data_IF_749362331342
#
_entry.id   IF_749362331342
#
_cell.length_a   1.000
_cell.length_b   1.000
_cell.length_c   1.000
_cell.angle_alpha   90.00
_cell.angle_beta   90.00
_cell.angle_gamma   90.00
#
_symmetry.space_group_name_H-M   'P 1'
#
loop_
_entity.id
_entity.type
_entity.pdbx_description
1 polymer ?
#
# COMPACT_ATOMS: atom_id res chain seq x y z
N UNK A 1 -0.01 -22.56 21.94
CA UNK A 1 -1.12 -23.52 21.09
C UNK A 1 -1.37 -22.22 19.61
N UNK A 2 -1.65 -21.49 20.38
CA UNK A 2 -2.24 -20.25 19.07
C UNK A 2 -1.49 -19.88 17.89
N UNK A 3 0.41 -20.03 18.38
CA UNK A 3 1.17 -19.69 17.08
C UNK A 3 1.03 -21.45 16.50
N UNK A 4 0.73 -22.31 17.13
CA UNK A 4 1.33 -23.41 16.82
C UNK A 4 -0.12 -23.63 15.28
N UNK A 5 -1.05 -23.21 15.76
CA UNK A 5 -2.19 -23.70 14.82
C UNK A 5 -2.15 -22.77 13.65
N UNK A 6 -1.50 -21.51 13.65
CA UNK A 6 -1.45 -20.33 13.17
C UNK A 6 -0.11 -21.05 11.98
N UNK A 7 0.71 -21.32 12.24
CA UNK A 7 2.07 -22.32 11.89
C UNK A 7 0.84 -23.66 11.02
N UNK A 8 0.12 -23.96 11.34
CA UNK A 8 -0.45 -25.32 10.64
C UNK A 8 -1.30 -24.77 9.56
N UNK A 9 -2.36 -23.52 9.78
CA UNK A 9 -2.59 -22.90 9.35
C UNK A 9 -1.69 -22.19 7.60
N UNK A 10 -0.86 -21.73 7.68
CA UNK A 10 0.42 -20.88 7.48
C UNK A 10 1.11 -22.09 6.21
N UNK A 11 1.34 -23.46 6.51
CA UNK A 11 1.83 -24.72 5.82
C UNK A 11 0.78 -25.18 5.21
N UNK A 12 -0.96 -25.14 5.65
CA UNK A 12 -2.00 -25.23 4.15
C UNK A 12 -1.44 -24.36 3.32
N UNK A 13 -1.82 -22.83 3.66
CA UNK A 13 -1.47 -22.04 2.33
C UNK A 13 -0.39 -21.79 1.28
N UNK A 14 0.74 -22.15 2.47
CA UNK A 14 1.70 -22.36 1.24
C UNK A 14 2.27 -23.71 0.13
N UNK A 15 1.07 -24.51 0.71
CA UNK A 15 0.95 -26.07 -0.88
C UNK A 15 -0.21 -25.48 -1.64
N UNK A 16 -0.75 -24.22 -1.56
CA UNK A 16 -1.41 -23.27 -2.55
C UNK A 16 -0.58 -23.22 -3.70
N UNK A 17 -1.08 -22.54 -4.48
CA UNK A 17 -0.63 -21.85 -6.06
C UNK A 17 0.32 -20.73 -5.40
N UNK A 18 1.34 -20.75 -5.53
CA UNK A 18 2.46 -19.89 -5.32
C UNK A 18 2.08 -18.36 -5.63
N UNK A 19 2.11 -17.87 -4.94
CA UNK A 19 2.03 -15.80 -5.80
C UNK A 19 3.14 -15.75 -6.72
N UNK A 20 3.58 -16.43 -6.73
CA UNK A 20 4.94 -16.07 -7.90
C UNK A 20 4.75 -16.57 -9.19
N UNK A 21 3.51 -17.53 -8.94
CA UNK A 21 2.65 -18.08 -10.29
C UNK A 21 1.86 -16.98 -10.76
N UNK A 22 1.71 -16.35 -11.35
CA UNK A 22 0.72 -15.52 -11.67
C UNK A 22 -0.12 -15.83 -13.12
N UNK A 23 -1.63 -15.92 -12.93
CA UNK A 23 -2.30 -16.11 -13.77
C UNK A 23 -3.40 -14.75 -13.37
N UNK A 24 -3.61 -14.16 -14.37
CA UNK A 24 -3.90 -12.79 -14.01
C UNK A 24 -5.65 -13.02 -14.81
N UNK A 25 -6.67 -13.00 -13.09
CA UNK A 25 -7.98 -13.14 -13.15
C UNK A 25 -8.48 -12.35 -12.19
N UNK A 26 -9.37 -11.63 -11.92
CA UNK A 26 -10.33 -11.41 -10.67
C UNK A 26 -11.39 -12.28 -10.74
N UNK A 27 -11.67 -13.20 -11.94
CA UNK A 27 -12.90 -14.33 -11.50
C UNK A 27 -13.11 -14.91 -10.15
N UNK A 28 -11.80 -15.79 -9.36
CA UNK A 28 -11.70 -16.61 -8.72
C UNK A 28 -12.16 -15.91 -7.63
N UNK A 29 -11.44 -14.42 -7.36
CA UNK A 29 -11.40 -14.05 -6.00
C UNK A 29 -12.85 -13.19 -6.18
N UNK A 30 -13.73 -12.77 -7.15
CA UNK A 30 -15.20 -11.81 -7.36
C UNK A 30 -16.04 -13.48 -6.80
N UNK A 31 -15.70 -14.61 -7.28
CA UNK A 31 -16.76 -15.62 -6.75
C UNK A 31 -16.70 -15.73 -4.96
N UNK A 32 -15.36 -15.98 -4.77
CA UNK A 32 -15.09 -15.87 -3.57
C UNK A 32 -15.78 -14.49 -2.38
N UNK A 33 -16.06 -13.57 -3.13
CA UNK A 33 -16.53 -12.58 -2.63
C UNK A 33 -18.08 -12.24 -2.59
N UNK A 34 -18.80 -12.94 -3.76
CA UNK A 34 -20.14 -13.34 -3.84
C UNK A 34 -20.01 -14.29 -2.88
N UNK A 35 -19.65 -15.63 -2.70
CA UNK A 35 -19.60 -16.70 -1.65
C UNK A 35 -19.80 -16.42 -0.16
N UNK A 36 -19.10 -15.06 0.12
CA UNK A 36 -19.01 -14.65 1.34
C UNK A 36 -20.21 -12.89 1.64
N UNK A 37 -20.66 -13.01 0.85
CA UNK A 37 -21.88 -11.76 0.68
C UNK A 37 -21.36 -10.16 0.38
N UNK A 38 -20.01 -9.74 0.05
CA UNK A 38 -19.85 -8.91 -0.28
C UNK A 38 -19.06 -8.28 0.91
N UNK A 39 -18.12 -8.77 1.67
CA UNK A 39 -17.42 -8.25 3.30
C UNK A 39 -16.53 -6.84 2.42
N UNK A 40 -15.83 -7.07 0.84
CA UNK A 40 -15.00 -5.90 0.06
C UNK A 40 -16.31 -4.65 0.51
N UNK A 41 -17.21 -4.97 0.53
CA UNK A 41 -18.02 -3.56 0.55
C UNK A 41 -18.20 -2.88 1.55
N UNK A 42 -18.40 -3.37 3.16
CA UNK A 42 -18.33 -3.16 3.97
C UNK A 42 -17.73 -2.14 4.75
N UNK A 43 -16.70 -1.26 4.00
CA UNK A 43 -16.02 -0.23 4.48
C UNK A 43 -15.69 0.35 3.31
N UNK A 44 -14.92 1.96 3.90
CA UNK A 44 -14.46 2.47 2.84
C UNK A 44 -13.39 2.29 2.85
N UNK A 45 -12.89 2.65 1.34
CA UNK A 45 -11.09 2.20 0.33
C UNK A 45 -10.01 3.00 0.44
N UNK A 46 -8.85 2.95 0.40
CA UNK A 46 -7.59 3.69 0.13
C UNK A 46 -7.14 2.66 -0.50
N UNK A 47 -6.83 2.75 -2.02
CA UNK A 47 -6.29 1.58 -2.56
C UNK A 47 -5.08 2.44 -3.43
N UNK A 48 -3.53 1.25 -2.94
CA UNK A 48 -2.55 2.21 -3.50
C UNK A 48 -1.83 0.89 -4.39
N UNK A 49 -1.64 1.38 -5.59
CA UNK A 49 -0.52 0.77 -6.51
C UNK A 49 0.68 1.89 -6.78
N UNK A 50 1.59 0.95 -7.04
CA UNK A 50 3.04 1.63 -7.80
C UNK A 50 4.09 0.43 -7.65
N UNK A 51 5.39 1.20 -8.10
CA UNK A 51 6.77 0.26 -7.93
C UNK A 51 7.26 0.14 -6.55
N UNK A 52 7.23 1.79 -6.14
CA UNK A 52 8.19 2.14 -4.84
C UNK A 52 7.25 2.84 -4.01
N UNK A 53 7.39 2.69 -2.76
CA UNK A 53 6.91 3.19 -1.80
C UNK A 53 5.29 2.59 -0.91
N UNK A 54 4.53 1.89 -2.00
CA UNK A 54 3.39 1.75 -1.19
C UNK A 54 3.23 1.58 -0.06
N UNK A 55 3.90 0.20 0.17
CA UNK A 55 4.07 -0.20 2.11
C UNK A 55 4.38 0.87 3.01
N UNK A 56 4.91 2.11 2.51
CA UNK A 56 5.58 3.10 3.20
C UNK A 56 4.44 3.95 3.47
N UNK A 57 3.74 4.11 1.98
CA UNK A 57 2.40 5.14 1.93
C UNK A 57 1.52 4.58 2.72
N UNK A 58 0.84 3.46 2.56
CA UNK A 58 -0.28 2.70 3.08
C UNK A 58 0.38 2.74 4.61
N UNK A 59 1.21 2.47 5.45
CA UNK A 59 1.40 2.50 6.79
C UNK A 59 0.92 3.97 7.31
N UNK A 60 1.77 4.98 6.27
CA UNK A 60 0.95 6.80 6.63
C UNK A 60 0.18 6.95 6.67
N UNK A 61 -0.81 6.59 5.72
CA UNK A 61 -2.33 6.84 5.45
C UNK A 61 -3.05 5.87 6.63
N UNK A 62 -2.70 5.01 7.38
CA UNK A 62 -3.38 3.81 8.40
C UNK A 62 -2.50 4.70 9.40
N UNK A 63 -1.83 5.41 9.51
CA UNK A 63 -1.24 5.92 11.10
C UNK A 63 -1.90 7.65 11.22
N UNK A 64 -2.24 7.96 10.42
CA UNK A 64 -3.48 9.50 9.96
C UNK A 64 -4.56 8.99 10.16
N UNK A 65 -5.06 7.92 9.16
CA UNK A 65 -6.29 7.59 9.62
C UNK A 65 -6.99 7.71 11.21
N UNK A 66 -5.84 6.47 11.67
CA UNK A 66 -6.13 6.65 13.01
C UNK A 66 -6.14 7.35 13.91
N UNK A 67 -5.13 8.70 13.83
CA UNK A 67 -5.12 10.12 14.66
C UNK A 67 -6.36 10.46 14.23
N UNK A 68 -7.12 10.33 13.10
CA UNK A 68 -8.19 11.37 13.24
C UNK A 68 -9.39 9.94 13.48
N UNK A 69 -9.02 9.17 14.46
CA UNK A 69 -10.14 8.09 15.06
C UNK A 69 -10.88 7.33 14.21
N UNK A 70 -10.31 6.60 12.75
CA UNK A 70 -11.06 5.89 12.07
C UNK A 70 -10.37 4.64 12.73
N UNK A 71 -11.37 3.42 12.34
CA UNK A 71 -11.04 2.27 12.67
C UNK A 71 -10.35 1.49 11.82
N UNK A 72 -8.83 1.01 11.62
CA UNK A 72 -8.44 1.06 10.36
C UNK A 72 -8.11 -0.36 9.76
N UNK A 73 -8.57 -0.93 8.75
CA UNK A 73 -7.62 -2.17 8.07
C UNK A 73 -6.74 -1.81 7.23
N UNK A 74 -5.96 -2.34 7.58
CA UNK A 74 -4.66 -2.54 6.46
C UNK A 74 -3.85 -3.81 6.31
N UNK A 75 -3.89 -3.95 4.66
CA UNK A 75 -3.13 -5.10 4.04
C UNK A 75 -2.38 -4.54 3.31
N UNK A 76 -0.88 -5.07 3.52
CA UNK A 76 0.75 -5.18 2.95
C UNK A 76 1.35 -6.59 2.80
N UNK A 77 1.76 -6.44 1.84
CA UNK A 77 2.54 -7.47 1.53
C UNK A 77 4.03 -7.23 0.76
N UNK A 78 4.83 -7.77 0.69
CA UNK A 78 4.96 -9.48 1.28
C UNK A 78 5.11 -8.83 2.92
N UNK A 79 5.01 -9.49 3.82
CA UNK A 79 5.56 -9.70 5.04
C UNK A 79 6.88 -9.90 5.57
N UNK A 80 7.38 -9.46 6.72
CA UNK A 80 8.92 -9.99 7.13
C UNK A 80 9.03 -11.02 7.84
N UNK A 81 8.22 -11.18 9.11
CA UNK A 81 8.26 -12.39 10.41
C UNK A 81 7.05 -13.07 10.27
N UNK A 82 5.94 -12.63 9.88
CA UNK A 82 4.86 -13.64 10.20
C UNK A 82 3.88 -13.10 9.32
N UNK A 83 2.99 -14.25 8.89
CA UNK A 83 2.00 -13.90 7.95
C UNK A 83 1.22 -12.99 8.42
N UNK A 84 0.44 -12.79 9.42
CA UNK A 84 -0.63 -11.75 10.54
C UNK A 84 -0.30 -10.21 10.24
N UNK A 85 1.07 -10.14 10.05
CA UNK A 85 1.34 -8.75 9.37
C UNK A 85 0.63 -8.34 8.29
N UNK A 86 0.04 -9.11 7.33
CA UNK A 86 -0.32 -8.83 6.09
C UNK A 86 -1.62 -8.19 6.36
N UNK A 87 -1.93 -8.22 7.61
CA UNK A 87 -3.68 -7.89 7.86
C UNK A 87 -3.22 -6.84 9.05
N UNK A 88 -3.51 -5.84 9.27
CA UNK A 88 -3.31 -4.90 10.14
C UNK A 88 -4.21 -4.53 10.61
N UNK A 89 -5.12 -4.18 12.02
CA UNK A 89 -6.10 -3.62 12.40
C UNK A 89 -5.67 -2.79 13.32
N UNK A 90 -6.20 -1.71 13.33
CA UNK A 90 -6.17 -0.46 14.34
C UNK A 90 -4.14 -0.29 14.77
N UNK A 91 -3.44 -0.61 13.89
CA UNK A 91 -1.92 -0.52 13.29
C UNK A 91 -1.65 -1.51 14.28
N UNK A 92 -2.03 -2.88 14.71
CA UNK A 92 -1.18 -3.88 14.71
C UNK A 92 -1.59 -5.22 14.08
N UNK A 93 -1.12 -5.94 13.76
CA UNK A 93 -1.17 -7.30 13.21
C UNK A 93 -2.33 -8.02 13.88
N UNK A 94 -3.53 -8.77 13.06
CA UNK A 94 -3.90 -9.19 13.50
C UNK A 94 -3.70 -10.27 14.39
N UNK A 95 -4.72 -10.54 15.49
CA UNK A 95 -4.39 -11.87 16.55
C UNK A 95 -4.02 -12.96 15.83
N UNK A 96 -3.80 -13.49 15.59
CA UNK A 96 -3.20 -15.59 15.28
C UNK A 96 -4.39 -15.95 15.90
N UNK A 97 -4.89 -16.00 16.39
CA UNK A 97 -6.61 -16.93 17.04
C UNK A 97 -7.39 -16.56 16.26
N UNK A 98 -7.57 -14.87 15.77
CA UNK A 98 -8.83 -14.42 14.90
C UNK A 98 -7.97 -14.45 13.56
N UNK A 99 -6.93 -14.54 12.77
CA UNK A 99 -6.17 -15.33 11.69
C UNK A 99 -6.62 -16.72 11.44
N UNK A 100 -6.37 -17.22 12.26
CA UNK A 100 -6.82 -18.99 12.42
C UNK A 100 -8.29 -19.11 12.20
N UNK A 101 -9.19 -18.44 13.03
CA UNK A 101 -11.15 -18.50 13.22
C UNK A 101 -11.53 -18.34 11.92
N UNK A 102 -10.66 -16.98 11.21
CA UNK A 102 -11.72 -16.65 10.09
C UNK A 102 -10.84 -17.51 8.75
N UNK A 103 -9.64 -17.94 9.03
CA UNK A 103 -9.57 -19.12 7.84
C UNK A 103 -10.58 -19.84 7.76
N UNK A 104 -11.07 -20.69 8.95
CA UNK A 104 -11.57 -21.78 9.04
C UNK A 104 -13.44 -21.82 9.01
N UNK A 105 -13.32 -20.13 8.95
CA UNK A 105 -14.69 -19.56 8.58
C UNK A 105 -14.67 -19.73 6.92
N UNK A 106 -13.82 -18.81 6.82
CA UNK A 106 -14.18 -18.90 4.63
C UNK A 106 -13.95 -19.98 3.96
N UNK A 107 -12.51 -21.14 4.30
CA UNK A 107 -11.93 -22.26 4.21
C UNK A 107 -13.07 -22.98 3.40
N UNK A 108 -14.37 -23.48 3.39
CA UNK A 108 -15.02 -24.19 2.74
C UNK A 108 -15.65 -23.15 1.53
N UNK A 109 -15.74 -21.96 1.51
CA UNK A 109 -15.90 -21.08 0.31
C UNK A 109 -14.55 -20.84 -0.26
N UNK A 110 -13.83 -21.06 0.04
CA UNK A 110 -12.37 -21.23 -0.96
C UNK A 110 -12.15 -22.43 -1.76
N UNK A 111 -12.95 -23.86 -0.81
CA UNK A 111 -12.67 -24.88 -1.31
C UNK A 111 -14.03 -24.92 -2.64
N UNK A 112 -15.29 -24.58 -2.63
CA UNK A 112 -16.07 -24.40 -3.55
C UNK A 112 -15.75 -23.56 -4.54
N UNK A 113 -14.71 -22.32 -4.58
CA UNK A 113 -14.43 -21.70 -5.58
C UNK A 113 -13.20 -22.99 -6.68
N UNK A 114 -12.21 -23.03 -5.61
CA UNK A 114 -11.60 -24.04 -6.78
C UNK A 114 -11.59 -25.70 -6.86
N UNK A 115 -13.28 -25.95 -6.73
CA UNK A 115 -14.19 -26.90 -7.23
C UNK A 115 -14.76 -26.29 -8.64
N UNK A 116 -14.97 -24.90 -8.66
CA UNK A 116 -15.69 -24.66 -10.16
C UNK A 116 -14.43 -23.81 -11.30
N UNK A 117 -13.23 -23.73 -10.86
CA UNK A 117 -12.15 -23.24 -11.58
C UNK A 117 -11.28 -23.84 -11.81
N UNK A 118 -10.90 -23.66 -13.33
CA UNK A 118 -10.18 -24.63 -13.76
C UNK A 118 -8.35 -24.60 -12.97
N UNK A 119 -8.42 -23.53 -12.37
CA UNK A 119 -7.24 -23.37 -11.85
C UNK A 119 -7.47 -22.75 -10.07
N UNK A 120 -7.25 -23.48 -9.19
CA UNK A 120 -7.22 -22.82 -7.69
C UNK A 120 -7.22 -21.66 -7.37
N UNK A 121 -7.69 -21.00 -6.29
CA UNK A 121 -7.07 -19.85 -6.03
C UNK A 121 -5.68 -19.79 -5.14
N UNK A 122 -4.45 -18.97 -5.51
CA UNK A 122 -3.75 -19.15 -5.20
C UNK A 122 -3.47 -18.51 -3.55
N UNK A 123 -2.49 -18.47 -3.28
CA UNK A 123 -2.20 -17.97 -1.96
C UNK A 123 -2.93 -16.50 -1.46
N UNK A 124 -1.93 -15.83 -2.20
CA UNK A 124 -2.13 -14.42 -2.48
C UNK A 124 -3.55 -13.76 -2.10
N UNK A 125 -4.53 -14.67 -3.33
CA UNK A 125 -5.64 -14.45 -3.75
C UNK A 125 -6.75 -14.89 -2.63
N UNK A 126 -6.40 -15.79 -1.67
CA UNK A 126 -7.20 -16.54 -0.26
C UNK A 126 -6.93 -15.26 0.56
N UNK A 127 -5.64 -14.98 0.81
CA UNK A 127 -5.16 -13.51 2.00
C UNK A 127 -5.75 -12.54 1.57
N UNK A 128 -6.01 -12.26 0.62
CA UNK A 128 -6.87 -11.02 0.31
C UNK A 128 -8.38 -11.21 0.73
N UNK A 129 -8.71 -12.16 0.71
CA UNK A 129 -10.25 -12.50 0.96
C UNK A 129 -9.97 -12.76 2.35
N UNK A 130 -9.23 -13.98 2.88
CA UNK A 130 -9.28 -13.74 4.56
C UNK A 130 -9.28 -11.93 4.96
N UNK A 131 -8.38 -10.80 4.06
CA UNK A 131 -8.44 -9.87 5.10
C UNK A 131 -9.18 -9.11 5.04
N UNK A 132 -10.09 -8.75 4.00
CA UNK A 132 -11.84 -8.77 3.79
C UNK A 132 -12.66 -8.94 4.51
N UNK A 133 -12.31 -10.75 4.46
CA UNK A 133 -13.61 -10.88 5.76
C UNK A 133 -13.01 -10.77 7.59
N UNK A 134 -12.01 -10.23 7.10
CA UNK A 134 -11.44 -9.78 8.71
C UNK A 134 -11.85 -8.56 9.21
N UNK A 135 -11.67 -7.53 8.08
CA UNK A 135 -11.97 -6.36 8.16
C UNK A 135 -13.62 -6.16 8.42
N UNK A 136 -14.56 -6.90 8.10
CA UNK A 136 -16.05 -7.18 7.79
C UNK A 136 -16.34 -7.35 9.29
N UNK A 137 -15.30 -8.54 9.48
CA UNK A 137 -15.75 -9.08 11.39
C UNK A 137 -15.32 -8.00 12.51
N UNK A 138 -14.63 -7.64 11.78
CA UNK A 138 -13.83 -6.25 13.04
C UNK A 138 -14.40 -4.77 12.71
N UNK A 139 -15.44 -4.51 12.41
CA UNK A 139 -16.31 -3.67 11.46
C UNK A 139 -15.06 -2.44 11.47
N UNK A 140 -14.25 -2.29 10.57
CA UNK A 140 -13.61 -1.09 10.22
C UNK A 140 -14.10 -0.31 9.84
N UNK A 141 -13.80 0.93 9.71
CA UNK A 141 -14.42 2.17 8.85
C UNK A 141 -13.66 2.22 7.68
N UNK A 142 -12.57 2.09 7.22
CA UNK A 142 -11.69 2.33 5.95
C UNK A 142 -10.64 1.23 6.32
N UNK A 143 -10.43 0.66 5.20
CA UNK A 143 -9.41 0.21 4.61
C UNK A 143 -8.12 0.55 3.84
N UNK A 144 -6.66 0.54 4.42
CA UNK A 144 -6.18 0.88 3.40
C UNK A 144 -5.14 -0.26 2.53
N UNK A 145 -5.34 -0.12 1.41
CA UNK A 145 -5.58 -1.82 0.65
C UNK A 145 -3.54 -1.53 -0.22
N UNK A 146 -3.08 -2.39 -0.15
CA UNK A 146 -2.02 -2.07 -0.53
C UNK A 146 -1.92 -3.08 -1.73
N UNK A 147 -1.72 -2.63 -3.20
CA UNK A 147 -1.64 -4.01 -3.76
C UNK A 147 -0.42 -4.82 -4.55
N UNK A 148 -0.53 -6.01 -4.54
CA UNK A 148 0.59 -7.04 -4.32
C UNK A 148 1.33 -6.92 -5.79
N UNK A 149 0.89 -6.58 -6.84
CA UNK A 149 1.94 -6.69 -8.16
C UNK A 149 0.51 -5.75 -8.86
N UNK A 150 1.26 -5.36 -10.06
CA UNK A 150 0.23 -4.39 -10.96
C UNK A 150 -0.69 -4.04 -10.21
N UNK A 151 -2.26 -4.24 -10.47
CA UNK A 151 -3.29 -3.55 -10.16
C UNK A 151 -4.13 -4.01 -10.88
N UNK A 152 -4.10 -4.00 -12.36
CA UNK A 152 -5.51 -4.15 -13.14
C UNK A 152 -5.81 -5.48 -12.55
N UNK A 153 -5.43 -6.92 -12.44
CA UNK A 153 -5.49 -7.93 -11.90
C UNK A 153 -5.20 -8.76 -11.36
N UNK A 154 -4.59 -7.57 -10.09
CA UNK A 154 -4.35 -7.90 -8.61
C UNK A 154 -5.84 -8.10 -7.71
N UNK A 155 -5.39 -9.02 -7.19
CA UNK A 155 -6.47 -9.53 -6.05
C UNK A 155 -7.64 -8.39 -5.76
N UNK A 156 -6.47 -7.53 -4.86
CA UNK A 156 -7.28 -6.49 -4.18
C UNK A 156 -7.96 -5.88 -4.84
N UNK A 157 -8.56 -5.92 -6.33
CA UNK A 157 -9.05 -4.94 -6.85
C UNK A 157 -10.01 -4.80 -7.48
N UNK A 158 -11.32 -6.33 -6.70
CA UNK A 158 -11.98 -6.07 -6.28
C UNK A 158 -13.14 -5.18 -5.51
N UNK A 159 -11.60 -4.78 -4.81
CA UNK A 159 -12.69 -3.33 -3.99
C UNK A 159 -12.93 -2.56 -5.34
N UNK A 160 -14.09 -1.35 -4.87
CA UNK A 160 -14.38 -0.11 -4.80
C UNK A 160 -13.76 1.31 -4.30
N UNK A 161 -12.44 1.85 -4.79
CA UNK A 161 -11.84 2.59 -3.87
C UNK A 161 -12.38 4.01 -3.95
N UNK A 162 -12.53 4.50 -2.88
CA UNK A 162 -13.07 5.94 -2.52
C UNK A 162 -11.40 7.13 -2.69
N UNK A 163 -10.33 6.29 -2.58
CA UNK A 163 -9.44 7.22 -3.22
C UNK A 163 -8.38 6.04 -3.97
N UNK A 164 -8.25 6.29 -5.44
CA UNK A 164 -6.79 5.61 -5.84
C UNK A 164 -5.49 6.49 -5.55
N UNK A 165 -4.69 5.69 -5.05
CA UNK A 165 -3.08 6.33 -4.69
C UNK A 165 -2.08 5.47 -5.90
N UNK A 166 -1.77 6.39 -6.70
CA UNK A 166 -0.64 5.40 -7.56
C UNK A 166 1.13 6.40 -6.92
N UNK A 167 1.99 5.56 -6.11
CA UNK A 167 3.06 5.88 -5.76
C UNK A 167 3.92 5.95 -7.33
N UNK A 168 5.05 6.21 -7.28
CA UNK A 168 6.08 5.88 -8.21
C UNK A 168 6.29 4.58 -9.19
N UNK A 169 6.22 5.14 -10.26
CA UNK A 169 5.90 4.03 -11.36
C UNK A 169 7.44 3.79 -12.07
N UNK A 170 8.29 2.79 -11.66
CA UNK A 170 9.30 2.15 -12.36
C UNK A 170 9.42 0.79 -13.26
N UNK A 171 10.81 0.40 -13.52
CA UNK A 171 10.57 -0.57 -13.96
C UNK A 171 10.81 -1.70 -12.99
N UNK A 172 9.98 -2.99 -13.37
CA UNK A 172 9.83 -3.88 -12.17
C UNK A 172 9.22 -4.86 -12.26
N UNK A 173 8.95 -5.98 -12.62
CA UNK A 173 8.48 -6.90 -12.60
C UNK A 173 7.52 -7.11 -14.09
N UNK A 174 9.05 -6.92 -15.18
CA UNK A 174 8.79 -7.07 -16.41
C UNK A 174 8.48 -7.98 -16.93
N UNK A 175 8.57 -9.53 -16.72
CA UNK A 175 8.45 -10.18 -17.43
C UNK A 175 6.54 -10.47 -17.12
N UNK A 176 6.06 -9.91 -15.99
CA UNK A 176 4.35 -9.62 -15.85
C UNK A 176 3.87 -8.86 -16.61
N UNK A 177 4.15 -7.34 -16.38
CA UNK A 177 3.94 -5.93 -16.29
C UNK A 177 3.81 -5.26 -17.54
N UNK A 178 4.93 -6.29 -18.30
CA UNK A 178 5.22 -5.41 -19.75
C UNK A 178 6.93 -4.84 -19.63
N UNK A 179 7.73 -4.35 -20.59
CA UNK A 179 8.95 -3.68 -21.00
C UNK A 179 8.66 -2.48 -20.83
N UNK A 180 7.83 -1.74 -20.77
CA UNK A 180 7.76 -0.27 -20.68
C UNK A 180 7.20 0.31 -19.63
N UNK A 181 7.97 1.51 -19.22
CA UNK A 181 6.98 2.61 -18.44
C UNK A 181 5.57 2.71 -18.28
N UNK A 182 5.19 2.87 -19.88
CA UNK A 182 3.78 2.67 -20.23
C UNK A 182 2.93 1.81 -19.72
N UNK A 183 3.55 0.39 -20.43
CA UNK A 183 2.61 -0.43 -19.91
C UNK A 183 2.70 -0.98 -18.20
N UNK A 184 3.47 -1.21 -17.73
CA UNK A 184 3.86 -1.04 -16.00
C UNK A 184 2.83 0.02 -15.57
N UNK A 185 2.62 1.69 -16.12
CA UNK A 185 1.76 2.17 -15.73
C UNK A 185 0.03 1.79 -15.83
N UNK A 186 0.19 1.42 -17.06
CA UNK A 186 -1.45 1.11 -17.42
C UNK A 186 -1.98 -0.27 -16.67
N UNK A 187 -1.22 -1.31 -16.22
CA UNK A 187 -1.48 -2.25 -15.21
C UNK A 187 -1.84 -1.90 -14.07
N UNK A 188 -1.17 -0.63 -13.58
CA UNK A 188 -1.23 0.46 -12.17
C UNK A 188 -2.03 0.92 -12.13
N UNK A 189 -2.20 1.69 -13.06
CA UNK A 189 -3.54 2.86 -13.03
C UNK A 189 -4.65 1.92 -13.45
N UNK A 190 -4.97 0.53 -13.52
CA UNK A 190 -6.08 0.12 -13.37
C UNK A 190 -6.88 -0.56 -12.27
N UNK A 191 -6.41 0.30 -11.27
CA UNK A 191 -6.86 0.25 -9.80
C UNK A 191 -7.82 2.00 -9.65
N UNK A 192 -8.03 2.68 -10.94
CA UNK A 192 -8.58 3.51 -11.08
C UNK A 192 -9.74 3.24 -11.54
N UNK A 193 -10.68 2.93 -11.24
CA UNK A 193 -11.98 2.57 -11.59
C UNK A 193 -13.25 3.38 -11.68
N UNK A 194 -14.27 3.49 -12.60
CA UNK A 194 -15.72 4.07 -12.15
C UNK A 194 -16.42 3.79 -10.85
N UNK A 195 -16.71 4.61 -10.38
CA UNK A 195 -17.87 4.25 -8.79
C UNK A 195 -18.93 3.68 -9.53
N UNK A 196 -18.86 2.42 -8.88
CA UNK A 196 -19.90 1.88 -8.96
C UNK A 196 -21.39 2.18 -8.25
N UNK A 197 -21.55 2.54 -7.39
CA UNK A 197 -22.75 2.70 -6.27
C UNK A 197 -22.98 4.70 -6.36
N UNK A 198 -22.54 4.57 -7.40
CA UNK A 198 -23.65 6.18 -8.19
C UNK A 198 -24.98 5.29 -9.20
N UNK A 199 -25.58 5.20 -8.06
CA UNK A 199 -27.54 5.07 -8.15
C UNK A 199 -27.98 6.72 -8.29
N UNK A 200 -27.28 7.06 -8.50
CA UNK A 200 -27.83 8.57 -8.91
C UNK A 200 -26.78 9.38 -10.00
N UNK A 201 -27.72 9.56 -11.36
CA UNK A 201 -26.61 9.80 -12.50
C UNK A 201 -26.19 11.53 -11.82
N UNK A 202 -26.91 12.27 -11.29
CA UNK A 202 -26.62 13.13 -10.74
C UNK A 202 -25.46 13.91 -9.58
N UNK A 203 -25.07 12.32 -9.26
CA UNK A 203 -24.02 12.15 -7.64
C UNK A 203 -22.55 12.28 -8.64
N UNK A 204 -21.95 13.52 -8.52
CA UNK A 204 -20.41 13.44 -9.55
C UNK A 204 -19.78 12.40 -9.15
N UNK A 205 -19.20 11.54 -10.06
CA UNK A 205 -17.84 10.55 -9.70
C UNK A 205 -17.10 11.15 -9.03
N UNK A 206 -17.02 10.90 -7.36
CA UNK A 206 -16.07 11.59 -6.95
C UNK A 206 -15.02 10.47 -6.55
N UNK A 207 -14.53 9.89 -7.03
CA UNK A 207 -13.22 8.70 -7.17
C UNK A 207 -12.22 9.95 -7.24
N UNK A 208 -11.32 9.76 -6.48
CA UNK A 208 -10.01 10.95 -6.49
C UNK A 208 -8.80 9.76 -6.46
N UNK A 209 -7.88 9.51 -7.69
CA UNK A 209 -6.57 9.57 -7.79
C UNK A 209 -5.89 10.41 -7.02
N UNK A 210 -4.74 10.22 -6.67
CA UNK A 210 -3.41 10.62 -6.26
C UNK A 210 -2.45 10.29 -6.37
N UNK A 211 -1.66 10.88 -6.88
CA UNK A 211 -0.94 10.39 -8.07
C UNK A 211 1.16 11.31 -7.24
N UNK A 212 1.66 10.08 -7.48
CA UNK A 212 3.08 10.80 -6.82
C UNK A 212 4.16 11.61 -8.12
N UNK A 213 4.82 11.73 -7.93
CA UNK A 213 5.62 12.57 -8.94
C UNK A 213 5.66 11.10 -9.87
N UNK A 214 5.73 11.27 -11.20
CA UNK A 214 6.40 9.79 -12.24
C UNK A 214 7.02 10.56 -13.10
N UNK A 215 7.66 9.55 -14.14
CA UNK A 215 8.13 10.08 -15.30
C UNK A 215 7.16 10.46 -16.05
N UNK A 216 7.35 11.22 -17.36
CA UNK A 216 6.15 11.74 -18.39
C UNK A 216 5.53 10.72 -18.92
N UNK A 217 6.20 9.71 -19.47
CA UNK A 217 5.48 8.55 -20.25
C UNK A 217 4.48 7.72 -19.39
N UNK A 218 5.08 7.38 -18.02
CA UNK A 218 3.70 7.09 -16.93
C UNK A 218 2.66 7.70 -16.58
N UNK A 219 3.40 9.21 -16.10
CA UNK A 219 2.26 10.08 -16.03
C UNK A 219 1.44 10.37 -17.12
N UNK A 220 1.56 9.91 -18.07
CA UNK A 220 0.48 10.49 -19.43
C UNK A 220 -0.81 9.28 -19.57
N UNK A 221 -0.62 7.70 -18.85
CA UNK A 221 -0.94 6.51 -18.56
C UNK A 221 -2.17 6.86 -17.61
N UNK A 222 -0.89 6.89 -16.65
CA UNK A 222 -2.38 7.36 -15.55
C UNK A 222 -3.21 8.22 -15.79
N UNK A 223 -2.91 9.57 -16.20
CA UNK A 223 -4.19 10.66 -16.24
C UNK A 223 -5.03 10.13 -17.42
N UNK A 224 -4.62 9.60 -18.84
CA UNK A 224 -5.67 8.87 -19.59
C UNK A 224 -6.42 8.21 -19.06
N UNK A 225 -6.03 7.22 -18.08
CA UNK A 225 -7.05 6.34 -17.70
C UNK A 225 -8.00 7.29 -16.26
N UNK A 226 -7.53 8.18 -15.49
CA UNK A 226 -8.42 8.79 -14.60
C UNK A 226 -9.57 9.68 -15.68
N UNK A 227 -8.98 10.09 -16.72
CA UNK A 227 -9.94 10.62 -18.02
C UNK A 227 -11.07 9.92 -18.26
N UNK A 228 -10.58 8.38 -18.59
CA UNK A 228 -11.52 7.71 -19.31
C UNK A 228 -12.78 6.94 -18.22
N UNK A 229 -12.34 7.49 -16.80
CA UNK A 229 -13.38 6.58 -15.55
C UNK A 229 -14.03 8.43 -15.41
N UNK A 230 -13.74 9.38 -15.77
CA UNK A 230 -14.12 11.05 -15.46
C UNK A 230 -13.67 10.85 -13.79
N UNK A 231 -12.52 10.21 -12.74
CA UNK A 231 -11.96 10.66 -11.67
C UNK A 231 -11.34 12.13 -11.64
N UNK A 232 -11.34 12.32 -9.95
CA UNK A 232 -10.89 14.01 -10.07
C UNK A 232 -9.13 13.54 -9.62
N UNK A 233 -8.31 14.55 -10.01
CA UNK A 233 -7.02 14.22 -10.00
C UNK A 233 -5.90 15.09 -8.81
N UNK A 234 -5.42 14.57 -8.10
CA UNK A 234 -4.39 15.69 -6.99
C UNK A 234 -3.15 14.71 -8.07
N UNK A 235 -2.39 15.51 -8.18
CA UNK A 235 -1.12 15.38 -8.55
C UNK A 235 0.39 16.03 -7.87
N UNK A 236 1.45 15.61 -7.34
CA UNK A 236 2.81 15.94 -6.74
C UNK A 236 2.83 16.92 -7.58
N UNK A 237 3.65 17.94 -7.14
CA UNK A 237 4.22 19.26 -7.73
C UNK A 237 3.17 19.89 -8.45
N UNK A 238 1.69 19.52 -8.55
CA UNK A 238 0.65 20.46 -9.03
C UNK A 238 -0.16 21.05 -7.39
N UNK A 239 -0.38 20.09 -7.20
CA UNK A 239 -2.04 19.93 -6.01
C UNK A 239 -1.26 19.90 -4.94
N UNK A 240 -0.16 18.68 -4.57
CA UNK A 240 0.30 18.84 -3.42
C UNK A 240 1.76 18.76 -3.51
N UNK A 241 2.77 18.92 -2.16
CA UNK A 241 4.16 18.24 -2.73
C UNK A 241 4.43 18.31 -1.27
N UNK A 242 5.74 17.61 -0.99
CA UNK A 242 6.72 18.38 0.16
C UNK A 242 7.59 18.90 -0.16
N UNK A 243 7.90 20.04 0.84
CA UNK A 243 8.61 21.32 0.04
C UNK A 243 9.98 21.58 0.68
N UNK A 244 10.03 20.90 2.25
CA UNK A 244 11.62 21.31 2.55
C UNK A 244 11.32 20.19 3.19
N UNK A 245 12.05 19.35 3.75
CA UNK A 245 13.04 18.30 4.34
C UNK A 245 14.34 18.37 5.27
N UNK A 246 14.09 18.51 6.33
CA UNK A 246 15.40 18.99 7.72
C UNK A 246 15.81 17.24 8.27
N UNK A 247 17.22 16.80 8.29
CA UNK A 247 17.29 15.71 9.29
C UNK A 247 17.12 16.19 10.53
N UNK A 248 16.30 15.41 11.21
CA UNK A 248 16.19 15.31 12.64
C UNK A 248 16.47 14.17 13.64
N UNK A 249 16.67 14.29 14.82
CA UNK A 249 17.09 12.93 15.14
C UNK A 249 16.16 12.01 15.61
N UNK A 250 16.18 10.71 15.12
CA UNK A 250 15.32 9.74 14.46
C UNK A 250 14.46 10.14 13.61
N UNK A 251 14.66 10.74 12.69
CA UNK A 251 13.95 10.76 11.26
C UNK A 251 14.14 12.26 10.68
N UNK A 252 13.18 12.83 10.61
CA UNK A 252 13.50 14.53 9.64
C UNK A 252 12.02 14.92 10.26
N UNK A 253 12.20 16.18 9.62
CA UNK A 253 11.18 17.54 9.69
C UNK A 253 11.04 17.35 8.60
N UNK A 254 9.55 17.50 8.06
CA UNK A 254 9.18 18.06 6.82
C UNK A 254 7.94 19.28 6.72
N UNK A 255 7.85 20.10 5.75
CA UNK A 255 7.05 21.24 5.38
C UNK A 255 6.30 20.47 4.13
N UNK A 256 4.99 20.40 4.25
CA UNK A 256 3.81 19.59 3.27
C UNK A 256 2.85 19.96 2.81
N UNK A 257 2.95 21.33 1.46
CA UNK A 257 1.72 21.85 0.84
C UNK A 257 1.18 20.52 0.44
N UNK A 258 -0.28 20.39 1.75
CA UNK A 258 -1.55 19.38 0.86
C UNK A 258 -2.79 20.33 0.10
N UNK A 259 -3.14 19.42 0.04
CA UNK A 259 -4.71 20.14 -0.70
C UNK A 259 -5.49 21.10 0.03
N UNK A 260 -5.82 20.53 1.40
CA UNK A 260 -6.19 21.79 2.03
C UNK A 260 -6.22 22.83 2.07
N UNK A 261 -4.35 22.98 2.73
CA UNK A 261 -3.44 23.83 3.06
C UNK A 261 -1.95 23.79 3.27
N UNK A 262 -1.33 24.68 4.04
CA UNK A 262 0.26 24.42 4.44
C UNK A 262 0.52 23.56 6.03
N UNK A 263 1.24 22.68 6.06
CA UNK A 263 1.36 21.46 6.97
C UNK A 263 2.85 21.68 7.16
N UNK A 264 3.25 22.46 8.57
CA UNK A 264 4.46 22.42 8.48
C UNK A 264 4.90 22.23 10.15
N UNK A 265 6.41 21.76 9.97
CA UNK A 265 6.83 21.25 10.82
C UNK A 265 6.64 19.18 11.53
N UNK A 266 6.23 18.78 10.92
CA UNK A 266 5.72 17.86 10.55
C UNK A 266 6.84 16.61 10.83
N UNK A 267 7.26 15.87 12.25
CA UNK A 267 8.54 15.12 12.18
C UNK A 267 7.88 14.02 11.65
N UNK A 268 8.94 13.32 11.06
CA UNK A 268 8.36 11.81 10.24
C UNK A 268 9.26 11.00 10.72
N UNK A 269 9.03 10.10 11.56
CA UNK A 269 9.77 8.81 12.22
C UNK A 269 11.46 7.89 11.28
N UNK A 270 10.94 8.26 9.74
CA UNK A 270 11.57 7.60 8.94
C UNK A 270 12.59 8.68 7.99
N UNK A 271 13.99 7.79 7.68
CA UNK A 271 15.13 8.44 7.17
C UNK A 271 14.70 8.76 5.61
N UNK A 272 15.39 9.46 4.44
CA UNK A 272 15.82 9.60 2.91
C UNK A 272 14.24 10.40 3.09
N UNK A 273 14.76 11.34 1.23
CA UNK A 273 14.09 12.40 1.07
C UNK A 273 12.53 11.66 0.27
N UNK A 274 12.71 10.26 0.23
CA UNK A 274 11.64 10.03 -0.84
C UNK A 274 10.75 9.30 0.47
N UNK A 275 11.07 9.26 1.76
CA UNK A 275 10.08 9.32 2.58
C UNK A 275 9.35 11.11 3.22
N UNK A 276 9.57 11.94 2.82
CA UNK A 276 9.13 12.57 3.07
C UNK A 276 7.90 13.21 1.43
N UNK A 277 8.76 12.61 0.63
CA UNK A 277 7.77 12.54 -0.83
C UNK A 277 6.79 11.54 -0.57
N UNK A 278 6.96 10.37 0.01
CA UNK A 278 5.87 9.52 0.32
C UNK A 278 4.78 9.70 1.37
N UNK A 279 5.11 10.56 2.03
CA UNK A 279 4.49 11.20 3.32
C UNK A 279 3.37 12.14 2.82
N UNK A 280 3.77 13.08 1.12
CA UNK A 280 2.90 14.27 0.78
C UNK A 280 1.65 13.58 0.11
N UNK A 281 2.43 12.61 -0.26
CA UNK A 281 1.53 11.05 -0.90
C UNK A 281 0.07 10.70 0.14
N UNK A 282 0.53 10.47 1.37
CA UNK A 282 0.00 10.02 2.37
C UNK A 282 -1.20 11.01 2.83
N UNK A 283 -0.60 12.45 2.48
CA UNK A 283 -1.34 13.18 3.71
C UNK A 283 -2.39 13.82 2.50
N UNK A 284 -1.95 13.50 0.98
CA UNK A 284 -3.20 14.15 0.09
C UNK A 284 -4.41 13.26 -0.10
N UNK A 285 -3.81 11.92 0.18
CA UNK A 285 -4.54 10.84 0.13
C UNK A 285 -5.80 10.80 1.01
N UNK A 286 -5.26 11.46 2.41
CA UNK A 286 -6.04 11.70 3.92
C UNK A 286 -7.24 12.55 3.58
N UNK A 287 -6.46 13.73 3.06
CA UNK A 287 -7.48 15.14 2.82
C UNK A 287 -8.09 14.50 1.40
N UNK A 288 -8.06 13.91 0.10
CA UNK A 288 -8.80 13.60 -0.55
C UNK A 288 -10.36 12.46 0.19
N UNK A 289 -9.76 11.41 0.72
CA UNK A 289 -10.60 11.18 1.49
C UNK A 289 -11.86 11.67 2.96
N UNK A 290 -11.10 12.67 3.06
CA UNK A 290 -11.94 13.51 4.39
C UNK A 290 -12.80 14.58 3.14
N UNK A 291 -12.37 14.76 1.56
CA UNK A 291 -12.88 15.99 1.21
C UNK A 291 -12.12 17.49 1.79
N UNK A 292 -10.90 17.50 2.17
CA UNK A 292 -10.09 18.68 2.69
C UNK A 292 -10.09 19.43 1.38
N UNK A 293 -9.91 20.46 0.87
CA UNK A 293 -10.19 21.22 0.11
C UNK A 293 -9.24 22.58 -0.07
N UNK A 294 -8.83 23.51 -0.57
CA UNK A 294 -8.48 24.86 -0.54
C UNK A 294 -9.01 25.68 0.40
N UNK A 295 -7.90 25.83 1.89
CA UNK A 295 -8.53 26.89 2.64
C UNK A 295 -9.48 26.08 3.79
N UNK A 296 -9.78 24.74 3.42
CA UNK A 296 -10.20 23.74 4.78
C UNK A 296 -9.42 22.81 4.46
N UNK A 297 -8.05 23.22 5.14
CA UNK A 297 -7.31 22.11 5.69
C UNK A 297 -7.89 21.35 6.81
N UNK A 298 -7.15 19.63 7.15
CA UNK A 298 -7.41 19.06 8.33
C UNK A 298 -6.51 19.31 9.51
N UNK A 299 -6.61 18.88 10.77
CA UNK A 299 -6.21 19.83 11.73
C UNK A 299 -5.02 19.30 11.66
N UNK A 300 -4.06 20.09 12.00
CA UNK A 300 -2.81 20.00 11.66
C UNK A 300 -2.11 19.55 12.93
N UNK A 301 -2.53 19.57 13.85
CA UNK A 301 -2.30 19.10 15.33
C UNK A 301 -2.09 17.38 15.23
N UNK A 302 -3.55 17.03 14.91
CA UNK A 302 -3.67 15.55 14.43
C UNK A 302 -2.73 15.04 13.57
N UNK A 303 -2.43 15.46 12.12
CA UNK A 303 -1.68 15.00 11.05
C UNK A 303 -0.32 14.81 11.94
N UNK A 304 0.46 16.08 12.49
CA UNK A 304 1.80 15.78 13.31
C UNK A 304 1.48 14.73 14.38
N UNK A 305 0.65 14.08 14.85
CA UNK A 305 0.60 13.48 15.79
C UNK A 305 0.65 12.00 15.20
N UNK A 306 -0.61 11.70 13.72
CA UNK A 306 -0.33 10.59 13.07
C UNK A 306 0.74 10.18 12.07
N UNK A 307 1.40 11.45 11.58
CA UNK A 307 3.09 11.15 11.22
C UNK A 307 4.32 10.51 12.13
N UNK A 308 3.98 11.43 13.47
CA UNK A 308 5.35 10.94 14.82
C UNK A 308 5.04 9.30 15.05
N UNK A 309 3.77 8.57 14.34
CA UNK A 309 3.64 7.74 14.65
C UNK A 309 3.65 6.73 13.58
N UNK A 310 4.26 7.10 12.79
CA UNK A 310 4.20 6.46 11.58
C UNK A 310 5.66 5.12 11.82
N UNK A 311 5.03 4.24 11.26
CA UNK A 311 6.08 3.17 11.45
C UNK A 311 6.25 2.36 9.85
N UNK A 312 7.89 2.07 9.22
CA UNK A 312 7.64 1.51 7.99
C UNK A 312 8.91 0.56 8.22
N UNK A 313 8.37 -0.60 8.62
CA UNK A 313 9.36 -1.70 8.98
C UNK A 313 9.97 -2.54 7.74
N UNK A 314 11.60 -2.58 7.63
CA UNK A 314 12.15 -2.83 6.72
C UNK A 314 12.56 -1.62 5.62
N UNK A 315 12.46 -0.64 6.02
CA UNK A 315 12.51 1.13 5.32
C UNK A 315 13.48 1.25 5.88
N UNK A 316 15.12 1.31 6.13
CA UNK A 316 15.93 2.33 6.77
C UNK A 316 15.98 2.26 8.55
N UNK A 317 15.25 0.76 8.63
CA UNK A 317 14.96 0.68 9.89
C UNK A 317 15.82 0.04 11.27
N UNK A 318 15.72 1.41 12.31
CA UNK A 318 17.28 0.74 12.93
C UNK A 318 16.67 -0.36 13.66
N UNK A 319 17.46 -1.48 13.99
CA UNK A 319 17.11 -2.56 14.56
C UNK A 319 18.34 -2.27 15.87
N UNK A 320 19.38 -1.61 15.95
CA UNK A 320 20.46 -1.86 16.78
C UNK A 320 21.40 -0.80 16.75
N UNK A 321 21.26 -0.19 18.16
CA UNK A 321 22.06 1.28 18.45
C UNK A 321 23.68 1.19 18.55
N UNK A 322 24.20 -0.28 18.57
CA UNK A 322 25.67 -0.31 19.00
C UNK A 322 26.09 -1.57 18.63
N UNK A 323 26.72 -1.71 17.54
CA UNK A 323 27.24 -0.96 16.37
C UNK A 323 25.73 -0.40 15.71
N UNK A 324 25.53 0.89 15.19
CA UNK A 324 24.52 1.23 14.43
C UNK A 324 24.21 0.31 13.59
N UNK A 325 23.08 -0.51 13.55
CA UNK A 325 22.30 -1.22 12.12
C UNK A 325 21.17 -0.89 11.86
N UNK A 326 21.03 -1.12 10.18
CA UNK A 326 19.76 -0.37 9.77
C UNK A 326 19.18 -2.09 9.07
N UNK A 327 17.93 -2.47 8.78
CA UNK A 327 17.77 -2.92 8.13
C UNK A 327 16.97 -2.69 6.73
N UNK A 328 17.09 -2.69 5.58
CA UNK A 328 16.13 -2.16 4.28
C UNK A 328 16.02 -3.18 3.17
N UNK A 329 14.61 -3.80 2.60
CA UNK A 329 14.23 -4.34 1.23
C UNK A 329 13.99 -4.02 0.41
N UNK A 330 15.46 -2.54 0.11
CA UNK A 330 15.72 -2.22 -1.41
C UNK A 330 15.51 -3.37 -2.09
N UNK A 331 15.44 -3.75 -3.60
CA UNK A 331 15.19 -5.03 -4.35
C UNK A 331 15.46 -4.67 -5.76
N UNK A 332 15.43 -2.92 -5.99
CA UNK A 332 15.65 -2.99 -7.42
C UNK A 332 16.46 -1.75 -7.43
N UNK A 333 16.69 -1.63 -8.63
CA UNK A 333 17.49 -0.09 -8.88
C UNK A 333 17.35 1.05 -8.27
N UNK A 334 16.03 1.11 -8.38
CA UNK A 334 15.38 2.69 -7.80
C UNK A 334 15.14 2.79 -6.55
N UNK A 335 14.94 1.92 -5.92
CA UNK A 335 15.17 1.37 -4.46
C UNK A 335 16.21 1.90 -3.60
N UNK A 336 17.05 1.16 -4.26
CA UNK A 336 18.78 1.04 -4.24
C UNK A 336 19.52 2.48 -4.25
N UNK A 337 18.77 3.25 -5.34
CA UNK A 337 19.83 4.33 -5.91
C UNK A 337 18.48 5.48 -4.62
N UNK A 338 17.62 5.10 -3.95
CA UNK A 338 16.85 6.06 -3.05
C UNK A 338 17.29 6.09 -1.87
N UNK A 339 17.89 4.14 -1.33
CA UNK A 339 18.72 4.15 -0.39
C UNK A 339 19.97 4.75 0.10
N UNK A 340 20.86 4.64 -1.17
CA UNK A 340 22.26 5.74 -0.97
C UNK A 340 21.98 6.80 -0.77
N UNK A 341 21.38 7.40 -1.49
CA UNK A 341 21.02 8.97 -1.55
C UNK A 341 20.41 9.26 0.34
N UNK A 342 19.78 8.30 0.61
CA UNK A 342 19.51 8.42 1.77
C UNK A 342 20.38 7.89 2.84
N UNK A 343 21.36 7.02 2.67
CA UNK A 343 22.46 6.82 3.47
C UNK A 343 23.16 7.95 3.31
N UNK A 344 23.77 8.48 2.55
CA UNK A 344 24.38 9.93 2.08
C UNK A 344 24.13 10.91 3.09
N UNK A 345 23.06 11.81 2.46
CA UNK A 345 22.28 12.30 3.74
C UNK A 345 22.11 12.23 4.99
N UNK A 346 21.37 11.12 5.24
CA UNK A 346 21.05 11.29 7.03
C UNK A 346 22.02 10.92 7.54
N UNK A 347 23.24 10.24 7.74
CA UNK A 347 24.09 9.11 8.45
C UNK A 347 25.41 9.98 8.48
N UNK A 348 26.21 10.35 9.29
CA UNK A 348 27.54 10.41 9.10
C UNK A 348 28.29 9.32 9.97
N UNK A 349 28.76 8.65 8.69
CA UNK A 349 30.02 7.28 9.54
C UNK A 349 31.42 7.32 8.86
N UNK A 350 31.95 6.68 9.47
CA UNK A 350 33.67 6.76 9.55
C UNK A 350 33.60 4.97 8.69
N UNK A 351 32.69 4.24 8.61
CA UNK A 351 32.63 3.04 7.80
C UNK A 351 31.28 2.25 7.79
N UNK A 352 31.06 2.14 6.98
CA UNK A 352 29.76 1.61 6.44
C UNK A 352 30.12 -0.04 5.97
N UNK A 353 28.97 -0.96 6.37
CA UNK A 353 29.39 -2.44 6.06
C UNK A 353 28.07 -2.94 5.68
N UNK A 354 27.81 -3.14 4.39
CA UNK A 354 26.50 -3.54 3.97
C UNK A 354 26.89 -5.40 3.67
N UNK A 355 26.03 -5.96 4.05
CA UNK A 355 25.81 -7.58 3.87
C UNK A 355 24.00 -7.29 2.97
N UNK A 356 24.38 -7.91 1.72
CA UNK A 356 23.80 -7.78 0.87
C UNK A 356 23.31 -9.41 0.39
N UNK A 357 21.52 -9.30 0.20
CA UNK A 357 20.76 -10.77 -0.02
C UNK A 357 19.87 -10.29 -1.03
N UNK A 358 20.17 -10.74 -2.52
CA UNK A 358 19.54 -10.44 -3.77
C UNK A 358 18.91 -11.65 -4.50
N UNK A 359 17.56 -11.72 -4.53
CA UNK A 359 17.13 -12.64 -5.22
C UNK A 359 17.74 -12.82 -7.07
N UNK A 360 17.95 -14.07 -7.64
CA UNK A 360 18.70 -14.49 -8.90
C UNK A 360 17.95 -13.76 -9.85
N UNK A 361 16.65 -13.57 -9.73
CA UNK A 361 15.11 -12.93 -11.08
C UNK A 361 15.74 -11.14 -11.21
N UNK A 362 16.48 -10.77 -10.03
CA UNK A 362 16.59 -9.35 -9.73
C UNK A 362 18.02 -8.96 -10.57
N UNK A 363 18.06 -7.43 -11.03
CA UNK A 363 19.31 -6.77 -11.33
C UNK A 363 20.01 -6.38 -10.50
N UNK A 364 20.93 -7.44 -10.20
CA UNK A 364 22.06 -7.33 -8.98
C UNK A 364 23.30 -6.44 -9.30
N UNK A 365 23.36 -5.86 -10.44
CA UNK A 365 23.96 -5.47 -11.08
C UNK A 365 23.47 -4.12 -11.03
N UNK A 366 22.66 -3.61 -11.41
CA UNK A 366 22.04 -2.13 -11.01
C UNK A 366 21.60 -1.96 -9.85
N UNK A 367 21.52 -2.97 -8.52
CA UNK A 367 21.62 -2.39 -7.10
C UNK A 367 22.85 -2.18 -6.79
#
# INVERSE_FOLDING_TARGET
EELRALAEVEEELNERWPETKIEPSLERIEMLMDLLGHPERSFDVIHIAGTNGKSSTARMVDSLLRAFHRRVGLVTSPHLQRVTERIGIDGQPIHPRDYVRIWHEIKPFVEMVDAQSDVPMSKFEVLVGLSYAAFADAPVDVAVVEVGLGGRWDATNVVNADVSVITPVGLDHTDYLGDTLAEIAGEKAGIIKPREDADDPLTPNENIVVIAEQDPEAMRVILQQAVDVEAGVARSGSEFAALESRIAVGGQQVNIQGLGGLYEDIFLPLHGEHQAKNAAVALAAVEAFFGASAGHPLDVATVRNGFAQAISPGRLERVRTSPTTFIDAAHNPHGAKALGAALDRDFDFARLIGVLSIFADKDATGI
#
